data_IF_195168708836
#
_entry.id   IF_195168708836
#
_cell.length_a   1.000
_cell.length_b   1.000
_cell.length_c   1.000
_cell.angle_alpha   90.00
_cell.angle_beta   90.00
_cell.angle_gamma   90.00
#
_symmetry.space_group_name_H-M   'P 1'
#
loop_
_entity.id
_entity.type
_entity.pdbx_description
1 polymer ?
#
# COMPACT_ATOMS: atom_id res chain seq x y z
N UNK A 1 -47.29 -52.65 27.13
CA UNK A 1 -47.47 -52.26 26.00
C UNK A 1 -47.46 -50.75 25.34
N UNK A 2 -46.72 -50.58 24.26
CA UNK A 2 -46.89 -49.20 23.96
C UNK A 2 -46.16 -47.81 24.59
N UNK A 3 -45.12 -47.71 24.46
CA UNK A 3 -44.12 -46.97 22.70
C UNK A 3 -45.19 -45.14 22.74
N UNK A 4 -43.67 -44.64 22.56
CA UNK A 4 -43.62 -43.66 21.65
C UNK A 4 -44.44 -41.95 22.31
N UNK A 5 -43.15 -40.80 22.09
CA UNK A 5 -43.31 -39.47 22.05
C UNK A 5 -43.24 -38.63 23.36
N UNK A 6 -41.55 -38.55 23.49
CA UNK A 6 -41.40 -37.00 23.77
C UNK A 6 -39.88 -36.73 23.51
N UNK A 7 -39.83 -37.19 22.34
CA UNK A 7 -38.24 -36.76 21.79
C UNK A 7 -38.71 -34.90 21.32
N UNK A 8 -39.44 -34.11 22.27
CA UNK A 8 -39.90 -33.24 21.77
C UNK A 8 -39.09 -32.21 22.79
N UNK A 9 -38.06 -32.22 23.80
CA UNK A 9 -36.88 -31.66 24.43
C UNK A 9 -35.80 -31.26 23.89
N UNK A 10 -35.22 -31.70 22.31
CA UNK A 10 -34.13 -31.63 21.74
C UNK A 10 -33.86 -30.48 20.38
N UNK A 11 -35.31 -30.18 20.13
CA UNK A 11 -35.55 -29.52 18.49
C UNK A 11 -35.72 -27.81 18.94
N UNK A 12 -35.97 -27.18 19.64
CA UNK A 12 -35.92 -26.04 20.17
C UNK A 12 -35.07 -25.01 20.42
N UNK A 13 -34.04 -25.98 20.45
CA UNK A 13 -32.95 -24.93 20.63
C UNK A 13 -31.81 -24.23 19.85
N UNK A 14 -32.54 -25.34 18.60
CA UNK A 14 -31.46 -24.73 17.38
C UNK A 14 -31.62 -23.75 16.79
N UNK A 15 -33.10 -22.92 16.88
CA UNK A 15 -33.99 -22.13 15.36
C UNK A 15 -33.93 -20.54 15.98
N UNK A 16 -33.12 -20.69 16.95
CA UNK A 16 -32.93 -19.19 17.99
C UNK A 16 -31.93 -18.66 17.86
N UNK A 17 -30.39 -19.06 17.46
CA UNK A 17 -29.06 -19.11 17.43
C UNK A 17 -28.32 -18.44 15.61
N UNK A 18 -29.44 -17.80 14.85
CA UNK A 18 -29.30 -17.67 13.70
C UNK A 18 -29.55 -16.02 13.20
N UNK A 19 -30.78 -15.86 14.10
CA UNK A 19 -30.80 -14.52 14.34
C UNK A 19 -30.70 -12.93 14.83
N UNK A 20 -29.65 -13.48 15.31
CA UNK A 20 -29.01 -12.14 16.45
C UNK A 20 -27.48 -11.84 16.04
N UNK A 21 -26.98 -12.65 15.55
CA UNK A 21 -25.30 -12.19 15.31
C UNK A 21 -24.81 -12.37 13.94
N UNK A 22 -25.71 -11.90 13.10
CA UNK A 22 -25.51 -11.20 11.42
C UNK A 22 -25.60 -9.73 11.55
N UNK A 23 -25.05 -8.77 12.14
CA UNK A 23 -24.67 -7.83 11.74
C UNK A 23 -23.78 -7.70 11.21
N UNK A 24 -24.56 -7.28 9.25
CA UNK A 24 -23.35 -6.95 8.73
C UNK A 24 -22.64 -6.17 9.25
N UNK A 25 -20.98 -6.19 8.83
CA UNK A 25 -20.01 -5.66 9.08
C UNK A 25 -20.71 -3.98 8.04
N UNK A 26 -20.86 -3.60 8.79
CA UNK A 26 -21.42 -1.85 8.36
C UNK A 26 -20.06 -1.67 7.63
N UNK A 27 -19.86 -1.83 6.83
CA UNK A 27 -18.56 -0.71 5.40
C UNK A 27 -18.60 0.55 5.97
N UNK A 28 -17.82 0.57 7.25
CA UNK A 28 -17.31 1.84 7.48
C UNK A 28 -16.93 2.97 5.80
N UNK A 29 -18.12 3.66 5.92
CA UNK A 29 -18.38 4.61 4.60
C UNK A 29 -16.69 4.92 4.25
N UNK A 30 -15.94 4.17 3.46
CA UNK A 30 -14.77 4.01 2.79
C UNK A 30 -14.55 5.45 3.09
N UNK A 31 -13.76 6.35 3.55
CA UNK A 31 -13.12 7.36 3.21
C UNK A 31 -12.77 7.61 1.85
N UNK A 32 -13.27 8.41 0.94
CA UNK A 32 -13.22 8.69 -0.56
C UNK A 32 -11.55 8.06 -0.60
N UNK A 33 -11.15 7.47 -1.09
CA UNK A 33 -10.08 6.58 -1.78
C UNK A 33 -9.14 8.28 -2.18
N UNK A 34 -8.31 8.96 -1.06
CA UNK A 34 -7.30 9.87 -1.63
C UNK A 34 -7.20 9.58 -3.16
N UNK A 35 -6.51 10.06 -4.30
CA UNK A 35 -6.12 9.41 -5.50
C UNK A 35 -5.21 10.62 -5.32
N UNK A 36 -3.82 9.77 -5.50
CA UNK A 36 -2.88 9.91 -5.80
C UNK A 36 -1.78 10.55 -6.97
N UNK A 37 -1.14 11.41 -6.99
CA UNK A 37 -0.01 11.32 -8.27
C UNK A 37 1.36 11.04 -7.98
N UNK A 38 1.67 10.23 -8.84
CA UNK A 38 2.98 9.46 -8.30
C UNK A 38 3.97 10.39 -9.33
N UNK A 39 5.23 10.32 -8.79
CA UNK A 39 6.46 10.73 -9.73
C UNK A 39 7.90 10.12 -9.39
N UNK A 40 8.51 9.89 -10.50
CA UNK A 40 10.42 8.99 -10.13
C UNK A 40 10.78 9.94 -11.04
N UNK A 41 12.33 10.25 -10.38
CA UNK A 41 12.50 10.98 -11.06
C UNK A 41 14.35 9.94 -10.92
N UNK A 42 15.15 10.30 -11.90
CA UNK A 42 16.81 10.03 -11.80
C UNK A 42 17.99 10.98 -11.06
N UNK A 43 18.00 11.47 -10.46
CA UNK A 43 19.08 12.38 -10.02
C UNK A 43 20.51 12.33 -9.82
N UNK A 44 20.98 12.86 -9.92
CA UNK A 44 22.63 13.36 -9.93
C UNK A 44 23.04 13.18 -8.38
N UNK A 45 23.76 12.80 -7.75
CA UNK A 45 24.35 13.00 -6.12
C UNK A 45 24.56 13.93 -5.14
N UNK A 46 25.43 15.40 -6.39
CA UNK A 46 25.50 16.34 -6.12
C UNK A 46 24.47 17.53 -6.33
N UNK A 47 23.26 16.57 -7.05
CA UNK A 47 22.11 17.80 -7.61
C UNK A 47 21.22 16.64 -5.58
N UNK A 48 21.06 16.12 -5.46
CA UNK A 48 20.21 14.79 -4.65
C UNK A 48 19.32 16.25 -3.65
N UNK A 49 20.20 16.91 -2.64
CA UNK A 49 19.52 17.56 -1.90
C UNK A 49 19.04 19.16 -2.60
N UNK A 50 19.21 19.55 -3.53
CA UNK A 50 18.35 20.82 -4.35
C UNK A 50 16.95 20.00 -4.72
N UNK A 51 17.11 18.77 -4.99
CA UNK A 51 15.70 18.20 -6.05
C UNK A 51 14.71 17.86 -4.49
N UNK A 52 15.29 17.11 -3.65
CA UNK A 52 14.62 16.86 -2.62
C UNK A 52 13.93 18.46 -2.18
N UNK A 53 14.74 19.21 -1.90
CA UNK A 53 13.89 20.80 -1.03
C UNK A 53 13.05 20.92 -2.10
N UNK A 54 12.98 21.28 -3.67
CA UNK A 54 12.44 21.10 -4.88
C UNK A 54 10.50 20.54 -4.30
N UNK A 55 11.12 19.15 -4.20
CA UNK A 55 9.62 18.39 -4.27
C UNK A 55 8.74 18.95 -3.51
N UNK A 56 9.96 18.98 -2.24
CA UNK A 56 9.17 19.84 -0.66
C UNK A 56 8.28 20.76 -0.48
N UNK A 57 9.02 21.89 -1.67
CA UNK A 57 8.21 22.81 -1.72
C UNK A 57 6.81 22.70 -2.75
N UNK A 58 6.84 22.20 -3.68
CA UNK A 58 5.95 21.63 -4.53
C UNK A 58 5.03 20.84 -4.13
N UNK A 59 5.04 20.27 -2.82
CA UNK A 59 4.20 19.41 -1.81
C UNK A 59 3.98 17.98 -2.43
N UNK A 60 5.32 17.81 -2.90
CA UNK A 60 5.77 15.96 -3.01
C UNK A 60 5.97 15.82 -1.74
N UNK A 61 5.45 14.36 -1.86
CA UNK A 61 5.54 13.32 -0.54
C UNK A 61 6.78 12.28 -1.18
N UNK A 62 8.16 12.59 -0.84
CA UNK A 62 9.04 11.45 -0.90
C UNK A 62 8.70 10.30 -0.21
N UNK A 63 8.85 9.35 -0.58
CA UNK A 63 8.22 8.04 0.15
C UNK A 63 9.99 6.95 -0.51
N UNK A 64 10.30 7.58 -1.63
CA UNK A 64 11.89 6.03 -1.78
C UNK A 64 12.82 7.28 -2.03
N UNK A 65 13.61 6.60 -2.15
CA UNK A 65 15.32 7.06 -2.05
C UNK A 65 16.16 6.14 -2.65
N UNK A 66 16.65 5.50 -3.43
CA UNK A 66 17.36 4.39 -4.31
C UNK A 66 18.56 4.09 -4.93
N UNK A 67 19.83 4.14 -4.34
CA UNK A 67 21.02 4.51 -5.22
C UNK A 67 20.87 3.33 -6.13
N UNK A 68 21.38 3.73 -7.44
CA UNK A 68 21.60 2.74 -8.70
C UNK A 68 23.25 3.36 -8.70
N UNK A 69 23.84 2.30 -8.89
CA UNK A 69 25.04 2.27 -10.04
C UNK A 69 25.82 1.78 -10.89
N UNK A 70 25.61 2.38 -12.14
CA UNK A 70 26.13 1.97 -13.34
C UNK A 70 27.59 1.81 -14.05
N UNK A 71 27.96 0.93 -14.20
CA UNK A 71 29.20 0.36 -14.13
C UNK A 71 29.67 0.52 -16.17
N UNK A 72 30.42 1.75 -16.72
CA UNK A 72 30.33 2.10 -17.75
C UNK A 72 32.15 1.30 -18.50
N UNK A 73 31.65 0.41 -19.26
CA UNK A 73 33.15 0.00 -19.86
C UNK A 73 33.47 0.91 -21.24
N UNK A 74 34.93 1.60 -21.19
CA UNK A 74 35.17 2.31 -22.35
C UNK A 74 35.94 1.44 -23.56
N UNK A 75 36.87 0.94 -23.19
CA UNK A 75 37.87 0.58 -23.90
C UNK A 75 38.80 -1.11 -23.27
N UNK A 76 37.35 -1.71 -22.65
CA UNK A 76 38.18 -3.29 -21.92
C UNK A 76 38.93 -3.09 -21.03
N UNK A 77 39.62 -2.12 -20.31
CA UNK A 77 40.12 -1.82 -19.47
C UNK A 77 40.05 -0.86 -18.39
N UNK A 78 38.74 0.06 -18.73
CA UNK A 78 38.87 1.75 -18.32
C UNK A 78 37.04 0.86 -17.62
N UNK A 79 37.03 1.35 -16.55
CA UNK A 79 35.59 1.53 -15.88
C UNK A 79 35.11 2.72 -15.32
N UNK A 80 34.51 3.19 -15.66
CA UNK A 80 33.62 4.24 -15.07
C UNK A 80 32.17 3.56 -14.06
N UNK A 81 32.75 4.02 -12.85
CA UNK A 81 31.09 4.06 -12.26
C UNK A 81 30.54 5.42 -12.10
N UNK A 82 29.53 5.25 -12.82
CA UNK A 82 28.38 6.44 -12.54
C UNK A 82 27.32 5.93 -11.16
N UNK A 83 27.46 6.70 -10.24
CA UNK A 83 26.11 6.95 -8.99
C UNK A 83 24.93 7.97 -9.33
N UNK A 84 23.47 7.19 -9.46
CA UNK A 84 22.47 8.26 -9.79
C UNK A 84 21.30 7.49 -8.31
N UNK A 85 20.69 8.49 -7.89
CA UNK A 85 19.69 8.34 -7.09
C UNK A 85 18.29 8.10 -7.85
N UNK A 86 17.22 7.21 -8.03
CA UNK A 86 16.16 7.16 -8.55
C UNK A 86 15.22 7.89 -6.84
N UNK A 87 14.59 8.91 -7.18
CA UNK A 87 13.89 9.35 -6.19
C UNK A 87 11.92 9.45 -6.54
N UNK A 88 11.43 8.63 -5.66
CA UNK A 88 10.11 8.34 -6.22
C UNK A 88 9.00 9.22 -4.69
N UNK A 89 8.42 9.98 -5.26
CA UNK A 89 7.24 10.70 -4.29
C UNK A 89 5.62 11.06 -4.87
N UNK A 90 5.14 11.24 -3.74
CA UNK A 90 3.86 11.35 -4.36
C UNK A 90 3.04 12.51 -3.92
N UNK A 91 1.72 13.18 -4.72
CA UNK A 91 0.55 14.02 -3.83
C UNK A 91 -0.74 13.23 -3.79
N UNK A 92 -1.39 14.41 -3.26
CA UNK A 92 -3.02 14.10 -3.44
C UNK A 92 -3.04 14.96 -4.58
N UNK A 93 -3.90 14.06 -5.51
CA UNK A 93 -4.83 15.30 -6.33
C UNK A 93 -5.94 16.05 -5.80
N UNK A 94 -6.00 16.97 -6.36
CA UNK A 94 -6.89 17.98 -6.13
C UNK A 94 -8.60 17.74 -6.52
#
# INVERSE_FOLDING_TARGET
MNRIWSFVGLFVAFVFAVTFFGQPAQSDTASPATRWEYRSETVEPTLLSQRLNEWGNDRWEVFAVERGDTVLEQDGTTKLKVSNFQVTARRPLK
#
